data_IF_690377262856
#
_entry.id   IF_690377262856
#
_cell.length_a   1.000
_cell.length_b   1.000
_cell.length_c   1.000
_cell.angle_alpha   90.00
_cell.angle_beta   90.00
_cell.angle_gamma   90.00
#
_symmetry.space_group_name_H-M   'P 1'
#
loop_
_entity.id
_entity.type
_entity.pdbx_description
1 polymer ?
#
# COMPACT_ATOMS: atom_id res chain seq x y z
N UNK A 1 5.45 -1.12 -5.49
CA UNK A 1 6.26 0.25 -6.63
C UNK A 1 7.02 -1.13 -6.74
N UNK A 2 7.83 -1.58 -7.73
CA UNK A 2 8.94 -2.07 -7.70
C UNK A 2 10.21 -1.79 -6.86
N UNK A 3 10.24 -0.78 -6.28
CA UNK A 3 10.89 -0.76 -5.15
C UNK A 3 10.72 -0.76 -3.98
N UNK A 4 9.37 -0.90 -3.91
CA UNK A 4 8.37 -1.00 -2.56
C UNK A 4 8.35 -2.98 -2.10
N UNK A 5 8.10 -2.96 -0.75
CA UNK A 5 8.43 -4.35 -0.47
C UNK A 5 7.21 -4.48 0.05
N UNK A 6 6.11 -3.58 0.87
CA UNK A 6 5.37 -3.95 1.36
C UNK A 6 4.08 -3.10 0.54
N UNK A 7 2.80 -3.59 1.22
CA UNK A 7 1.39 -3.36 0.86
C UNK A 7 0.20 -3.19 1.96
N UNK A 8 0.18 -1.61 1.44
CA UNK A 8 -0.91 -1.22 2.83
C UNK A 8 -2.75 -1.08 2.12
N UNK A 9 -3.18 -1.58 3.08
CA UNK A 9 -4.88 -1.65 3.02
C UNK A 9 -5.25 -1.08 4.45
N UNK A 10 -6.86 -0.72 3.88
CA UNK A 10 -7.35 -0.23 5.41
C UNK A 10 -9.02 -0.56 4.81
N UNK A 11 -9.34 -1.02 6.38
CA UNK A 11 -10.54 -1.87 6.15
C UNK A 11 -11.57 -0.55 7.39
N UNK A 12 -12.46 -1.26 7.53
CA UNK A 12 -13.79 -0.25 8.46
C UNK A 12 -13.26 -0.93 10.13
N UNK A 13 -13.08 -0.19 10.70
CA UNK A 13 -12.38 -0.33 12.47
C UNK A 13 -13.85 -2.08 12.60
N UNK A 14 -14.83 -1.48 12.02
CA UNK A 14 -15.81 -2.62 12.49
C UNK A 14 -15.70 -4.17 11.76
N UNK A 15 -15.50 -3.84 10.50
CA UNK A 15 -14.44 -5.28 9.39
C UNK A 15 -13.72 -5.70 10.27
N UNK A 16 -12.56 -4.92 11.23
CA UNK A 16 -11.40 -5.21 11.47
C UNK A 16 -11.69 -6.05 12.63
N UNK A 17 -12.49 -5.89 13.65
CA UNK A 17 -13.34 -6.51 14.75
C UNK A 17 -13.79 -7.34 14.83
N UNK A 18 -14.28 -7.63 13.32
CA UNK A 18 -14.96 -9.30 12.79
C UNK A 18 -13.93 -9.85 12.37
N UNK A 19 -12.74 -9.77 11.80
CA UNK A 19 -11.96 -10.52 11.58
C UNK A 19 -11.33 -10.66 12.84
N UNK A 20 -10.76 -9.85 13.87
CA UNK A 20 -10.28 -10.52 15.02
C UNK A 20 -10.57 -11.37 15.50
N UNK A 21 -12.38 -11.33 15.80
CA UNK A 21 -12.94 -11.96 16.60
C UNK A 21 -13.47 -13.67 15.98
N UNK A 22 -13.59 -13.64 14.63
CA UNK A 22 -13.63 -15.03 13.38
C UNK A 22 -12.67 -15.40 13.05
N UNK A 23 -12.00 -14.54 12.54
CA UNK A 23 -10.33 -15.52 11.72
C UNK A 23 -9.35 -15.21 12.15
N UNK A 24 -8.81 -14.35 13.37
CA UNK A 24 -7.74 -14.18 13.98
C UNK A 24 -6.80 -15.54 13.85
N UNK A 25 -5.31 -15.80 13.52
CA UNK A 25 -4.57 -16.72 13.71
C UNK A 25 -4.73 -18.26 12.58
N UNK A 26 -6.30 -17.41 11.66
CA UNK A 26 -6.59 -18.46 10.62
C UNK A 26 -6.25 -18.50 9.87
N UNK A 27 -5.32 -19.59 8.42
CA UNK A 27 -4.76 -20.00 7.22
C UNK A 27 -5.85 -20.06 6.19
N UNK A 28 -5.44 -19.29 5.31
CA UNK A 28 -6.66 -18.82 4.14
C UNK A 28 -5.71 -19.58 2.38
N UNK A 29 -6.02 -20.49 2.01
CA UNK A 29 -5.64 -20.63 0.60
C UNK A 29 -6.09 -19.72 -0.50
N UNK A 30 -5.25 -18.86 -1.19
CA UNK A 30 -5.88 -18.19 -2.68
C UNK A 30 -4.78 -18.66 -3.04
N UNK A 31 -5.35 -18.86 -4.62
CA UNK A 31 -4.79 -18.78 -5.47
C UNK A 31 -5.35 -18.20 -7.14
N UNK A 32 -4.31 -17.28 -8.14
CA UNK A 32 -5.00 -16.84 -9.39
C UNK A 32 -4.28 -17.71 -9.99
N UNK A 33 -4.92 -17.47 -11.38
CA UNK A 33 -3.86 -17.83 -12.89
C UNK A 33 -3.43 -16.65 -13.54
N UNK A 34 -1.75 -16.37 -13.43
CA UNK A 34 -1.43 -15.40 -14.29
C UNK A 34 -1.33 -15.29 -15.15
N UNK A 35 -0.97 -13.91 -16.03
CA UNK A 35 -0.81 -13.98 -17.58
C UNK A 35 -0.32 -14.99 -18.54
N UNK A 36 0.80 -15.65 -17.82
CA UNK A 36 1.21 -17.33 -18.25
C UNK A 36 0.29 -18.28 -18.76
N UNK A 37 -0.91 -18.24 -18.13
CA UNK A 37 -1.72 -19.61 -17.37
C UNK A 37 -1.29 -20.04 -16.26
N UNK A 38 0.16 -20.16 -15.46
CA UNK A 38 0.64 -20.63 -14.42
C UNK A 38 -0.77 -20.38 -12.98
N UNK A 39 -0.87 -21.60 -12.16
CA UNK A 39 -1.75 -21.24 -10.99
C UNK A 39 -0.55 -20.46 -10.47
N UNK A 40 -0.70 -19.54 -9.52
CA UNK A 40 0.49 -19.10 -8.60
C UNK A 40 -0.76 -18.55 -7.63
N UNK A 41 -0.08 -18.70 -6.22
CA UNK A 41 -0.80 -18.51 -4.77
C UNK A 41 -0.23 -19.66 -3.43
N UNK A 42 -0.88 -19.27 -2.70
CA UNK A 42 -0.43 -19.97 -1.39
C UNK A 42 -1.41 -20.08 -0.03
N UNK A 43 -0.96 -20.22 0.96
CA UNK A 43 -1.46 -20.35 2.33
C UNK A 43 -0.96 -19.26 2.91
N UNK A 44 -1.88 -18.21 3.40
CA UNK A 44 -1.80 -17.06 3.95
C UNK A 44 -2.86 -17.18 5.83
N UNK A 45 -1.53 -16.65 6.30
CA UNK A 45 -2.15 -16.56 7.64
C UNK A 45 -3.03 -15.50 8.23
N UNK A 46 -3.96 -14.95 8.54
CA UNK A 46 -4.08 -13.90 9.11
C UNK A 46 -3.76 -13.47 10.45
N UNK A 47 -3.22 -12.76 10.44
CA UNK A 47 -3.06 -12.35 12.17
C UNK A 47 -3.16 -10.87 12.40
N UNK A 48 -4.18 -10.88 13.62
CA UNK A 48 -4.80 -9.70 14.25
C UNK A 48 -3.88 -9.19 15.32
N UNK A 49 -3.24 -8.28 15.44
CA UNK A 49 -2.44 -7.56 16.34
C UNK A 49 -3.55 -7.47 18.04
N UNK A 50 -3.28 -7.55 18.62
CA UNK A 50 -4.02 -8.00 20.14
C UNK A 50 -4.57 -6.26 20.75
N UNK A 51 -3.48 -5.35 19.94
CA UNK A 51 -3.63 -4.15 20.57
C UNK A 51 -4.83 -3.21 19.69
N UNK A 52 -5.53 -4.08 18.55
CA UNK A 52 -6.12 -3.37 17.51
C UNK A 52 -7.52 -2.36 17.92
N UNK A 53 -7.55 -3.08 19.25
CA UNK A 53 -8.96 -2.33 20.06
C UNK A 53 -8.14 -1.03 20.24
N UNK A 54 -6.61 -0.65 20.77
CA UNK A 54 -6.64 0.59 21.12
C UNK A 54 -6.42 2.11 19.57
N UNK A 55 -7.33 2.68 19.72
CA UNK A 55 -7.79 3.38 18.78
C UNK A 55 -6.76 4.36 18.44
N UNK A 56 -5.52 4.68 19.39
CA UNK A 56 -4.57 5.78 19.80
C UNK A 56 -3.47 5.71 19.57
N UNK A 57 -2.77 6.35 18.52
CA UNK A 57 -1.23 6.08 18.36
C UNK A 57 -0.71 5.37 18.95
N UNK A 58 -0.17 6.67 20.66
CA UNK A 58 0.35 6.29 21.50
C UNK A 58 1.96 6.42 20.96
N UNK A 59 2.92 5.32 21.15
CA UNK A 59 4.23 5.87 20.87
C UNK A 59 4.87 5.97 19.60
N UNK A 60 3.87 5.14 18.50
CA UNK A 60 3.88 4.73 17.76
C UNK A 60 4.70 3.80 17.02
N UNK A 61 4.36 2.91 18.08
CA UNK A 61 4.83 1.78 17.71
C UNK A 61 3.46 0.35 17.22
N UNK A 62 2.77 1.24 17.60
CA UNK A 62 1.31 0.53 17.30
C UNK A 62 -0.10 0.78 16.11
N UNK A 63 0.66 0.97 15.17
CA UNK A 63 0.14 1.57 13.81
C UNK A 63 -0.54 0.39 12.91
N UNK A 64 -0.21 -0.68 13.22
CA UNK A 64 -0.80 -1.76 11.89
C UNK A 64 -1.34 -2.58 13.03
N UNK A 65 -2.36 -2.85 12.86
CA UNK A 65 -3.41 -3.62 13.39
C UNK A 65 -4.04 -5.39 12.94
N UNK A 66 -3.35 -5.44 11.71
CA UNK A 66 -3.41 -6.78 11.22
C UNK A 66 -2.69 -7.15 10.00
N UNK A 67 -2.67 -8.56 9.32
CA UNK A 67 -1.74 -8.62 8.71
C UNK A 67 -2.02 -9.85 8.31
N UNK A 68 -2.10 -9.89 6.58
CA UNK A 68 -2.14 -11.15 5.69
C UNK A 68 -0.56 -11.67 5.91
N UNK A 69 0.23 -12.53 5.73
CA UNK A 69 1.68 -13.31 6.19
C UNK A 69 1.12 -14.24 5.03
N UNK A 70 2.34 -14.65 3.88
CA UNK A 70 2.35 -15.99 3.12
C UNK A 70 3.09 -16.63 3.90
N UNK A 71 2.60 -17.81 4.29
CA UNK A 71 3.30 -18.48 5.48
C UNK A 71 4.66 -18.97 5.05
N UNK A 72 4.70 -19.03 3.45
CA UNK A 72 6.17 -19.73 2.85
C UNK A 72 7.23 -18.59 3.02
N UNK A 73 6.85 -17.53 2.24
CA UNK A 73 7.63 -16.83 2.03
C UNK A 73 8.22 -15.57 3.15
N UNK A 74 6.83 -15.46 4.27
CA UNK A 74 6.95 -14.23 5.46
C UNK A 74 6.81 -12.75 4.43
N UNK A 75 6.18 -12.55 3.25
CA UNK A 75 5.93 -11.38 2.77
C UNK A 75 4.50 -10.99 2.99
N UNK A 76 3.90 -9.93 3.54
CA UNK A 76 2.59 -9.62 4.45
C UNK A 76 2.15 -8.20 3.64
N UNK A 77 0.97 -8.19 3.62
CA UNK A 77 -0.16 -7.16 3.66
C UNK A 77 -0.60 -6.71 5.04
N UNK A 78 -0.30 -5.20 5.25
CA UNK A 78 -0.70 -4.54 6.19
C UNK A 78 -1.83 -4.46 6.12
N UNK A 79 -2.67 -3.99 7.15
CA UNK A 79 -4.21 -3.83 6.88
C UNK A 79 -4.01 -3.00 8.44
N UNK A 80 -4.33 -1.95 8.15
CA UNK A 80 -4.76 -0.46 9.61
C UNK A 80 -6.44 -0.30 9.04
N UNK A 81 -6.98 -0.35 10.76
CA UNK A 81 -8.07 -0.17 11.25
C UNK A 81 -8.98 1.66 10.34
N UNK A 82 -9.55 1.69 9.98
CA UNK A 82 -10.48 3.39 10.05
C UNK A 82 -11.50 3.24 10.34
N UNK A 83 -11.83 4.24 11.20
CA UNK A 83 -13.31 4.77 11.95
C UNK A 83 -12.90 5.83 12.57
N UNK A 84 -14.41 6.32 13.55
CA UNK A 84 -14.36 7.46 14.23
C UNK A 84 -13.28 7.79 14.97
N UNK A 85 -13.00 8.93 14.97
CA UNK A 85 -11.92 9.57 16.43
C UNK A 85 -12.72 10.21 17.34
N UNK A 86 -12.37 9.38 18.41
CA UNK A 86 -12.68 9.72 19.59
C UNK A 86 -12.87 10.95 20.05
N UNK A 87 -11.56 11.66 19.22
CA UNK A 87 -11.17 13.28 19.79
C UNK A 87 -11.97 14.16 19.45
N UNK A 88 -12.70 14.07 17.98
CA UNK A 88 -13.27 15.20 16.83
C UNK A 88 -14.57 14.93 17.43
N UNK A 89 -15.18 16.55 17.52
CA UNK A 89 -16.64 17.03 17.46
C UNK A 89 -17.34 16.81 16.06
N UNK A 90 -16.74 16.65 15.09
CA UNK A 90 -17.41 16.09 13.91
C UNK A 90 -17.49 14.79 13.23
N UNK A 91 -19.09 14.91 13.38
CA UNK A 91 -19.20 13.51 13.01
C UNK A 91 -18.84 13.07 11.73
N UNK A 92 -17.92 13.68 10.72
CA UNK A 92 -17.95 13.64 9.30
C UNK A 92 -16.36 12.97 8.90
N UNK A 93 -15.65 13.15 10.16
CA UNK A 93 -13.89 13.03 10.32
C UNK A 93 -13.70 11.13 11.14
N UNK A 94 -12.88 10.50 9.72
CA UNK A 94 -12.37 9.13 10.34
C UNK A 94 -11.20 9.31 10.32
N UNK A 95 -10.91 8.57 10.82
CA UNK A 95 -8.88 8.56 10.63
C UNK A 95 -8.38 6.85 11.17
N UNK A 96 -7.17 6.72 11.30
CA UNK A 96 -6.41 5.69 11.19
C UNK A 96 -5.53 5.68 12.27
N UNK A 97 -4.86 4.85 12.47
CA UNK A 97 -3.44 4.89 14.37
C UNK A 97 -2.19 5.87 13.49
N UNK A 98 -2.05 6.34 12.11
CA UNK A 98 -1.13 6.95 12.08
C UNK A 98 -1.49 7.87 10.90
N UNK A 99 -2.39 8.62 11.94
CA UNK A 99 -2.68 9.78 11.71
C UNK A 99 -3.32 10.47 10.47
N UNK A 100 -3.04 9.48 9.70
CA UNK A 100 -4.66 9.73 8.31
C UNK A 100 -6.20 10.47 8.61
N UNK A 101 -6.38 11.20 8.30
CA UNK A 101 -7.58 11.77 8.52
C UNK A 101 -8.10 12.42 7.19
N UNK A 102 -9.57 11.33 7.09
CA UNK A 102 -10.55 11.76 5.82
C UNK A 102 -11.82 11.83 6.20
N UNK A 103 -12.33 12.81 5.33
CA UNK A 103 -13.81 13.10 5.72
C UNK A 103 -14.84 11.95 4.59
N UNK A 104 -16.08 11.44 5.13
CA UNK A 104 -16.59 10.82 4.90
C UNK A 104 -16.66 10.40 3.33
N UNK A 105 -17.21 11.98 2.51
CA UNK A 105 -17.35 12.02 1.41
C UNK A 105 -16.27 11.90 0.34
N UNK A 106 -14.99 11.66 1.17
CA UNK A 106 -13.23 11.31 0.73
C UNK A 106 -13.10 9.76 -0.09
N UNK A 107 -13.60 9.49 1.07
CA UNK A 107 -13.33 7.64 0.85
C UNK A 107 -15.01 6.82 0.54
N UNK A 108 -15.94 7.61 0.53
CA UNK A 108 -17.58 6.77 0.10
C UNK A 108 -18.04 7.80 -1.08
N UNK A 109 -19.31 6.59 -1.68
CA UNK A 109 -18.54 5.37 -1.80
C UNK A 109 -17.25 5.13 -2.89
N UNK A 110 -16.78 3.82 -1.84
CA UNK A 110 -15.98 3.36 -2.79
C UNK A 110 -15.95 2.97 -4.29
N UNK A 111 -14.57 3.32 -5.46
CA UNK A 111 -14.39 3.22 -6.51
C UNK A 111 -13.79 1.91 -6.87
N UNK A 112 -14.25 1.28 -7.96
CA UNK A 112 -13.76 0.27 -8.17
C UNK A 112 -12.46 0.53 -9.61
N UNK A 113 -11.57 -0.05 -9.11
CA UNK A 113 -10.53 0.23 -9.74
C UNK A 113 -9.29 -1.04 -10.22
N UNK A 114 -8.80 -1.33 -11.07
CA UNK A 114 -7.42 -2.56 -11.02
C UNK A 114 -6.43 -2.25 -9.97
N UNK A 115 -5.92 -3.09 -9.58
CA UNK A 115 -4.62 -2.86 -8.71
C UNK A 115 -3.79 -4.27 -9.74
N UNK A 116 -2.52 -4.33 -9.57
CA UNK A 116 -2.15 -5.83 -9.95
C UNK A 116 -2.90 -6.57 -10.63
N UNK A 117 -3.97 -6.45 -11.38
CA UNK A 117 -4.32 -7.31 -12.25
C UNK A 117 -5.67 -7.94 -11.33
N UNK A 118 -5.49 -7.06 -10.28
CA UNK A 118 -6.91 -7.73 -9.55
C UNK A 118 -7.67 -6.32 -9.05
N UNK A 119 -9.23 -6.89 -9.09
CA UNK A 119 -10.34 -5.97 -8.75
C UNK A 119 -9.73 -5.11 -7.37
N UNK A 120 -9.59 -3.86 -7.17
CA UNK A 120 -9.56 -3.07 -6.10
C UNK A 120 -10.67 -2.06 -5.66
N UNK A 121 -10.87 -2.18 -4.29
CA UNK A 121 -11.68 -0.84 -4.21
C UNK A 121 -10.39 0.40 -3.90
N UNK A 122 -10.96 1.80 -4.22
CA UNK A 122 -10.16 2.61 -4.14
C UNK A 122 -11.52 3.80 -3.53
N UNK A 123 -10.52 4.49 -2.56
CA UNK A 123 -11.37 5.97 -2.35
C UNK A 123 -11.90 6.97 -3.23
N UNK A 124 -13.60 7.21 -2.81
CA UNK A 124 -13.88 8.42 -3.68
C UNK A 124 -12.93 9.59 -4.82
N UNK A 125 -12.37 10.03 -3.58
CA UNK A 125 -11.46 11.26 -4.00
C UNK A 125 -10.21 11.02 -3.99
N UNK A 126 -9.58 9.80 -4.67
CA UNK A 126 -8.43 9.61 -4.17
C UNK A 126 -7.62 10.05 -4.93
N UNK A 127 -7.52 11.15 -5.64
CA UNK A 127 -6.90 12.51 -6.11
C UNK A 127 -6.23 12.96 -5.18
N UNK A 128 -7.49 13.65 -4.25
CA UNK A 128 -7.39 14.57 -3.56
C UNK A 128 -6.61 14.05 -2.36
N UNK A 129 -6.99 12.96 -1.71
CA UNK A 129 -5.85 12.40 -0.47
C UNK A 129 -4.49 12.04 -0.90
N UNK A 130 -4.63 11.60 -1.73
CA UNK A 130 -2.72 11.35 -2.89
C UNK A 130 -2.34 12.82 -2.96
N UNK A 131 -2.57 13.59 -3.52
CA UNK A 131 -1.99 15.19 -3.46
C UNK A 131 -1.69 15.76 -1.78
N UNK A 132 -2.29 15.25 -1.11
CA UNK A 132 -2.81 15.71 0.29
C UNK A 132 -1.31 15.28 0.92
N UNK A 133 -1.28 13.50 0.82
CA UNK A 133 -0.73 12.88 1.43
C UNK A 133 1.22 12.95 0.93
N UNK A 134 1.04 13.04 -0.71
CA UNK A 134 2.45 12.97 -1.34
C UNK A 134 2.66 13.85 -1.96
N UNK A 135 1.91 15.50 -2.03
CA UNK A 135 1.81 16.56 -3.03
C UNK A 135 1.53 16.06 -4.48
N UNK A 136 1.45 17.04 -5.36
CA UNK A 136 1.06 16.81 -7.23
C UNK A 136 2.13 16.84 -7.51
N UNK A 137 3.13 17.01 -6.98
CA UNK A 137 4.45 16.16 -7.97
C UNK A 137 4.45 14.74 -8.26
N UNK A 138 4.26 13.78 -7.26
CA UNK A 138 4.36 12.58 -6.64
C UNK A 138 3.40 12.29 -7.84
N UNK A 139 1.97 12.53 -8.14
CA UNK A 139 1.57 12.08 -9.35
C UNK A 139 1.98 12.29 -10.80
N UNK A 140 2.59 13.22 -10.97
CA UNK A 140 3.22 14.29 -12.22
C UNK A 140 4.52 13.23 -12.92
N UNK A 141 5.19 13.45 -11.47
CA UNK A 141 6.23 12.85 -11.86
C UNK A 141 6.66 11.74 -12.10
N UNK A 142 7.66 11.15 -13.14
CA UNK A 142 7.56 10.08 -14.45
C UNK A 142 8.84 9.80 -13.57
N UNK A 143 9.83 9.83 -13.50
CA UNK A 143 10.93 9.59 -13.01
C UNK A 143 10.98 9.75 -10.98
N UNK A 144 11.42 8.41 -10.45
CA UNK A 144 11.81 8.04 -9.23
C UNK A 144 12.49 6.94 -9.29
N UNK A 145 13.30 7.40 -7.82
CA UNK A 145 14.26 5.40 -7.62
C UNK A 145 15.02 4.90 -8.49
N UNK A 146 15.81 5.74 -9.59
CA UNK A 146 16.22 5.09 -10.35
C UNK A 146 15.31 4.45 -11.64
N UNK A 147 14.17 4.50 -11.24
CA UNK A 147 13.09 4.29 -12.76
C UNK A 147 12.55 5.40 -13.51
N UNK A 148 11.69 4.78 -14.41
CA UNK A 148 10.91 6.01 -15.54
C UNK A 148 9.57 5.20 -15.66
N UNK A 149 8.48 5.73 -15.41
CA UNK A 149 7.39 5.42 -15.83
C UNK A 149 7.06 5.59 -17.16
N UNK A 150 6.41 3.82 -17.72
CA UNK A 150 6.27 3.79 -18.88
C UNK A 150 4.54 3.81 -19.44
N UNK A 151 4.09 4.92 -19.98
CA UNK A 151 2.52 5.37 -19.72
C UNK A 151 1.69 3.91 -20.91
N UNK A 152 2.75 2.89 -21.37
CA UNK A 152 1.59 2.35 -22.29
C UNK A 152 1.69 0.62 -21.51
N UNK A 153 2.95 0.72 -21.05
CA UNK A 153 2.84 -0.36 -19.94
C UNK A 153 2.36 -0.08 -18.59
N UNK A 154 1.80 0.83 -18.51
CA UNK A 154 1.36 1.26 -16.80
C UNK A 154 2.30 0.70 -15.87
N UNK A 155 3.95 0.81 -15.97
CA UNK A 155 4.60 0.21 -15.39
C UNK A 155 5.83 1.10 -15.49
N UNK A 156 6.78 1.03 -13.87
CA UNK A 156 8.01 1.50 -13.41
C UNK A 156 9.28 0.35 -14.19
N UNK A 157 9.70 1.11 -14.82
CA UNK A 157 11.08 0.81 -15.45
C UNK A 157 12.74 1.35 -15.37
N UNK A 158 12.98 -0.03 -14.60
CA UNK A 158 14.62 0.45 -14.35
C UNK A 158 15.10 1.02 -14.96
N UNK A 159 15.86 1.74 -14.43
CA UNK A 159 16.76 2.25 -15.76
C UNK A 159 18.43 1.51 -15.78
N UNK A 160 18.58 1.73 -16.93
CA UNK A 160 20.67 1.01 -16.84
C UNK A 160 21.11 2.75 -16.36
N UNK A 161 22.22 2.22 -15.92
CA UNK A 161 23.65 3.12 -15.09
C UNK A 161 23.77 3.37 -16.26
N UNK A 162 23.84 5.01 -16.67
CA UNK A 162 24.79 5.31 -17.60
C UNK A 162 26.70 4.97 -17.49
N UNK A 163 26.96 3.87 -18.63
CA UNK A 163 28.30 4.29 -18.44
C UNK A 163 28.67 5.24 -18.73
N UNK A 164 30.16 6.08 -17.79
CA UNK A 164 30.88 7.38 -18.27
C UNK A 164 31.91 6.64 -19.06
N UNK A 165 31.82 6.82 -20.52
CA UNK A 165 32.99 6.58 -21.06
C UNK A 165 33.87 7.73 -20.43
N UNK A 166 35.02 7.21 -20.20
CA UNK A 166 36.04 7.90 -19.61
C UNK A 166 37.05 8.64 -21.23
N UNK A 167 36.78 9.51 -21.64
CA UNK A 167 37.40 9.65 -22.65
C UNK A 167 38.88 9.83 -22.34
N UNK A 168 39.89 8.99 -22.53
CA UNK A 168 41.46 9.07 -21.88
C UNK A 168 42.03 9.66 -23.27
N UNK A 169 42.11 11.37 -23.37
CA UNK A 169 43.08 11.85 -23.95
C UNK A 169 44.03 12.06 -23.98
N UNK A 170 45.01 11.12 -23.86
CA UNK A 170 46.14 11.15 -23.86
C UNK A 170 46.96 11.86 -24.93
N UNK A 171 47.51 13.27 -25.19
CA UNK A 171 48.53 13.79 -25.75
C UNK A 171 49.79 13.50 -25.26
N UNK A 172 50.86 12.97 -26.13
CA UNK A 172 52.10 12.83 -25.81
C UNK A 172 52.54 14.74 -25.85
N UNK A 173 53.88 14.94 -25.14
CA UNK A 173 54.81 15.89 -25.36
C UNK A 173 56.42 15.58 -25.46
N UNK A 174 56.83 16.20 -26.19
CA UNK A 174 57.72 15.70 -26.57
C UNK A 174 59.15 16.68 -25.98
#
# INVERSE_FOLDING_TARGET
>A
MPWDWDLDTQVTVTTLNWLAENLNMSTHRHYMIDDEGNSVGGNFLLDVNPNHIDRLRGSGNNVIDARWIDVHSGLYIDITGVGEIEDDLDSDLLGCKDFHRYHIHELYPLRTSIFEGVIAKIPFMFESILIKEYSAKALSNTEYAGHCWDPEKQAWIKQRAKTQEITSNSTVQV
#
